data_IF_490529009900
#
_entry.id   IF_490529009900
#
_cell.length_a   1.000
_cell.length_b   1.000
_cell.length_c   1.000
_cell.angle_alpha   90.00
_cell.angle_beta   90.00
_cell.angle_gamma   90.00
#
_symmetry.space_group_name_H-M   'P 1'
#
loop_
_entity.id
_entity.type
_entity.pdbx_description
1 polymer ?
#
# COMPACT_ATOMS: atom_id res chain seq x y z
N UNK A 1 -6.82 -14.47 -28.82
CA UNK A 1 -8.00 -13.25 -28.20
C UNK A 1 -7.69 -13.14 -26.89
N UNK A 2 -7.48 -12.11 -26.45
CA UNK A 2 -7.59 -12.16 -25.07
C UNK A 2 -8.68 -11.31 -24.32
N UNK A 3 -9.21 -11.66 -24.05
CA UNK A 3 -10.70 -11.61 -23.09
C UNK A 3 -10.42 -10.04 -22.00
N UNK A 4 -10.99 -8.74 -21.93
CA UNK A 4 -11.39 -8.14 -21.60
C UNK A 4 -12.07 -8.76 -20.17
N UNK A 5 -11.97 -8.23 -19.09
CA UNK A 5 -12.25 -8.11 -18.00
C UNK A 5 -14.08 -8.04 -18.07
N UNK A 6 -14.36 -6.84 -18.97
CA UNK A 6 -15.64 -6.38 -18.81
C UNK A 6 -16.27 -7.46 -20.02
N UNK A 7 -16.27 -7.80 -20.94
CA UNK A 7 -16.96 -9.20 -21.63
C UNK A 7 -17.20 -10.43 -20.69
N UNK A 8 -16.39 -10.47 -19.88
CA UNK A 8 -15.90 -11.60 -18.91
C UNK A 8 -17.02 -11.51 -17.74
N UNK A 9 -17.00 -10.39 -16.79
CA UNK A 9 -18.15 -10.10 -16.37
C UNK A 9 -20.00 -9.46 -16.85
N UNK A 10 -19.21 -9.23 -17.93
CA UNK A 10 -20.71 -9.72 -18.89
C UNK A 10 -21.47 -10.95 -19.03
N UNK A 11 -20.24 -11.86 -19.44
CA UNK A 11 -20.38 -13.32 -19.74
C UNK A 11 -21.18 -13.99 -18.04
N UNK A 12 -21.07 -13.04 -17.35
CA UNK A 12 -21.69 -14.25 -15.73
C UNK A 12 -20.39 -14.48 -14.54
N UNK A 13 -19.15 -13.73 -15.17
CA UNK A 13 -17.91 -14.32 -13.93
C UNK A 13 -17.95 -12.99 -13.24
N UNK A 14 -18.19 -13.25 -11.89
CA UNK A 14 -18.63 -12.48 -11.29
C UNK A 14 -17.20 -11.92 -10.37
N UNK A 15 -16.42 -12.79 -9.76
CA UNK A 15 -15.23 -13.03 -8.94
C UNK A 15 -13.82 -12.78 -9.74
N UNK A 16 -13.38 -11.91 -9.41
CA UNK A 16 -11.70 -11.92 -9.66
C UNK A 16 -10.82 -13.09 -9.98
N UNK A 17 -11.09 -14.13 -8.82
CA UNK A 17 -10.47 -15.31 -9.07
C UNK A 17 -10.97 -15.96 -9.72
N UNK A 18 -11.77 -15.88 -10.15
CA UNK A 18 -12.28 -16.63 -11.65
C UNK A 18 -11.84 -16.14 -13.28
N UNK A 19 -11.73 -14.75 -13.03
CA UNK A 19 -11.24 -13.92 -14.18
C UNK A 19 -9.39 -14.31 -14.06
N UNK A 20 -9.07 -14.15 -13.01
CA UNK A 20 -7.60 -14.78 -12.85
C UNK A 20 -7.32 -16.07 -13.58
N UNK A 21 -8.07 -17.39 -13.13
CA UNK A 21 -8.03 -18.12 -13.71
C UNK A 21 -8.13 -18.21 -15.34
N UNK A 22 -9.03 -16.87 -15.72
CA UNK A 22 -8.84 -17.31 -17.29
C UNK A 22 -7.84 -16.50 -17.97
N UNK A 23 -7.28 -15.98 -17.32
CA UNK A 23 -5.94 -15.57 -17.99
C UNK A 23 -5.89 -14.02 -18.00
N UNK A 24 -7.04 -13.59 -17.73
CA UNK A 24 -6.93 -12.05 -17.42
C UNK A 24 -5.75 -11.41 -16.44
N UNK A 25 -4.85 -10.17 -16.75
CA UNK A 25 -4.30 -9.35 -15.99
C UNK A 25 -5.07 -8.26 -15.46
N UNK A 26 -4.28 -8.25 -14.16
CA UNK A 26 -4.72 -6.98 -13.31
C UNK A 26 -5.22 -5.49 -14.18
N UNK A 27 -4.60 -5.14 -15.28
CA UNK A 27 -4.86 -4.00 -15.29
C UNK A 27 -5.94 -4.91 -16.62
N UNK A 28 -6.24 -5.76 -17.24
CA UNK A 28 -7.51 -5.89 -18.24
C UNK A 28 -8.75 -5.67 -16.51
N UNK A 29 -8.53 -6.15 -15.45
CA UNK A 29 -9.25 -6.18 -14.57
C UNK A 29 -9.62 -4.75 -13.68
N UNK A 30 -8.60 -4.11 -14.04
CA UNK A 30 -9.10 -2.75 -13.64
C UNK A 30 -9.53 -1.75 -14.63
N UNK A 31 -9.63 -1.77 -15.51
CA UNK A 31 -10.30 -1.22 -16.73
C UNK A 31 -11.32 -2.07 -17.26
N UNK A 32 -11.92 -2.61 -16.76
CA UNK A 32 -13.27 -3.78 -16.73
C UNK A 32 -13.92 -2.93 -15.15
N UNK A 33 -13.41 -2.18 -14.72
CA UNK A 33 -13.72 -1.40 -13.38
C UNK A 33 -13.86 -2.53 -11.89
N UNK A 34 -12.82 -3.47 -11.60
CA UNK A 34 -12.60 -3.76 -10.77
C UNK A 34 -11.59 -2.66 -9.79
N UNK A 35 -11.70 -2.34 -8.36
CA UNK A 35 -11.08 -1.98 -7.30
C UNK A 35 -9.94 -2.54 -6.76
N UNK A 36 -8.95 -2.51 -6.35
CA UNK A 36 -8.19 -3.00 -5.30
C UNK A 36 -8.73 -4.19 -4.00
N UNK A 37 -10.18 -3.58 -3.57
CA UNK A 37 -10.55 -4.86 -2.56
C UNK A 37 -11.18 -5.74 -3.65
N UNK A 38 -11.81 -5.55 -4.59
CA UNK A 38 -12.22 -6.91 -5.51
C UNK A 38 -11.10 -7.99 -5.93
N UNK A 39 -10.07 -7.33 -6.04
CA UNK A 39 -9.40 -8.65 -6.69
C UNK A 39 -8.28 -8.96 -5.16
N UNK A 40 -8.30 -8.01 -4.22
CA UNK A 40 -7.71 -8.65 -2.88
C UNK A 40 -8.72 -10.07 -2.57
N UNK A 41 -10.03 -10.04 -2.73
CA UNK A 41 -10.90 -11.26 -2.36
C UNK A 41 -10.67 -12.04 -3.59
N UNK A 42 -10.45 -11.68 -4.37
CA UNK A 42 -9.76 -12.15 -5.78
C UNK A 42 -8.48 -13.52 -5.57
N UNK A 43 -7.65 -13.27 -4.38
CA UNK A 43 -6.72 -13.92 -4.01
C UNK A 43 -5.14 -12.88 -4.75
N UNK A 44 -5.74 -11.49 -5.35
CA UNK A 44 -4.35 -10.78 -6.36
C UNK A 44 -3.46 -10.21 -4.71
N UNK A 45 -2.34 -10.08 -4.99
CA UNK A 45 -1.58 -9.82 -3.75
C UNK A 45 -1.09 -8.38 -4.27
N UNK A 46 -0.81 -7.50 -3.52
CA UNK A 46 -0.05 -5.89 -3.43
C UNK A 46 0.96 -5.83 -4.35
N UNK A 47 1.71 -6.74 -4.76
CA UNK A 47 2.54 -6.27 -5.96
C UNK A 47 1.71 -6.83 -7.42
N UNK A 48 0.74 -7.61 -7.32
CA UNK A 48 0.01 -7.90 -8.40
C UNK A 48 -0.51 -6.95 -8.89
N UNK A 49 -1.61 -6.23 -7.79
CA UNK A 49 -1.95 -4.79 -8.35
C UNK A 49 -0.69 -3.98 -8.68
N UNK A 50 0.16 -3.44 -7.79
CA UNK A 50 1.11 -2.49 -8.72
C UNK A 50 1.78 -2.72 -9.86
N UNK A 51 1.82 -3.78 -10.35
CA UNK A 51 2.26 -4.27 -11.18
C UNK A 51 0.99 -3.89 -12.80
N UNK A 52 0.11 -4.43 -12.34
CA UNK A 52 -1.43 -4.18 -13.07
C UNK A 52 -1.79 -2.10 -12.80
N UNK A 53 -0.83 -1.15 -12.43
CA UNK A 53 -0.61 0.28 -12.36
C UNK A 53 -1.69 0.69 -11.55
N UNK A 54 -2.19 -0.40 -10.00
CA UNK A 54 -3.03 0.27 -8.92
C UNK A 54 -1.52 1.00 -8.13
N UNK A 55 -2.36 2.30 -7.81
CA UNK A 55 -1.78 3.30 -6.70
C UNK A 55 -1.53 2.71 -4.95
N UNK A 56 -0.66 3.09 -4.49
CA UNK A 56 -0.04 2.52 -3.07
C UNK A 56 -1.97 3.04 -2.26
N UNK A 57 -2.10 4.06 -2.24
CA UNK A 57 -3.45 4.98 -2.04
C UNK A 57 -4.66 3.89 -2.37
N UNK A 58 -4.75 3.69 -3.47
CA UNK A 58 -5.71 2.68 -4.07
C UNK A 58 -5.84 1.16 -3.27
N UNK A 59 -4.55 0.91 -3.41
CA UNK A 59 -4.12 -0.71 -2.29
C UNK A 59 -4.92 -0.54 -1.14
N UNK A 60 -4.47 0.60 -0.44
CA UNK A 60 -5.19 0.90 1.01
C UNK A 60 -6.45 0.94 1.18
N UNK A 61 -7.38 1.75 0.29
CA UNK A 61 -8.59 1.73 -0.13
C UNK A 61 -8.94 0.20 0.20
N UNK A 62 -8.62 -0.34 -0.45
CA UNK A 62 -8.81 -2.07 -0.69
C UNK A 62 -8.60 -2.60 0.29
N UNK A 63 -7.71 -2.43 1.37
CA UNK A 63 -7.76 -2.65 2.38
C UNK A 63 -6.72 -3.41 2.72
N UNK A 64 -5.51 -2.77 1.91
CA UNK A 64 -4.30 -3.07 2.03
C UNK A 64 -3.62 -2.68 3.42
N UNK A 65 -3.07 -3.63 3.93
CA UNK A 65 -2.11 -3.21 5.44
C UNK A 65 -1.29 -2.46 5.03
N UNK A 66 -0.08 -1.97 5.59
CA UNK A 66 0.87 -1.23 5.17
C UNK A 66 1.96 -2.30 5.80
N UNK A 67 2.10 -3.45 6.13
CA UNK A 67 3.10 -4.51 6.12
C UNK A 67 2.74 -5.23 4.63
N UNK A 68 1.68 -5.38 4.56
CA UNK A 68 1.41 -6.64 2.87
C UNK A 68 2.05 -5.20 1.84
N UNK A 69 1.94 -3.81 2.19
CA UNK A 69 2.78 -2.96 0.74
C UNK A 69 4.19 -2.74 1.12
N UNK A 70 4.96 -3.39 1.99
CA UNK A 70 6.25 -3.21 2.52
C UNK A 70 6.59 -4.37 2.29
N UNK A 71 5.83 -5.45 1.96
CA UNK A 71 5.99 -7.14 1.52
C UNK A 71 6.27 -6.78 0.03
N UNK A 72 5.38 -5.92 -0.82
CA UNK A 72 5.57 -5.77 -2.30
C UNK A 72 6.59 -4.67 -2.25
N UNK A 73 7.65 -4.43 -1.48
CA UNK A 73 8.62 -3.49 -1.75
C UNK A 73 8.13 -1.90 -1.78
N UNK A 74 7.39 -1.36 -1.58
CA UNK A 74 6.66 -0.13 -1.39
C UNK A 74 7.63 0.47 -0.43
N UNK A 75 8.47 1.80 -0.68
CA UNK A 75 9.07 2.67 0.22
C UNK A 75 8.26 3.04 1.56
N UNK A 76 8.59 3.92 2.70
CA UNK A 76 8.07 4.39 3.52
C UNK A 76 7.25 5.85 2.71
N UNK A 77 7.72 6.53 2.22
CA UNK A 77 7.74 7.69 0.43
C UNK A 77 6.31 6.97 0.12
N UNK A 78 6.63 6.04 -0.66
CA UNK A 78 4.85 5.67 -0.82
C UNK A 78 3.95 5.16 -0.35
N UNK A 79 4.33 5.02 1.04
CA UNK A 79 3.33 4.48 2.08
C UNK A 79 3.07 5.72 2.99
N UNK A 80 3.60 7.08 2.77
CA UNK A 80 3.34 8.12 3.47
C UNK A 80 2.21 8.69 1.91
N UNK A 81 2.53 8.80 1.07
CA UNK A 81 2.02 9.15 -0.02
C UNK A 81 0.31 8.83 0.09
N UNK A 82 0.40 7.30 0.18
CA UNK A 82 -1.17 6.52 0.41
C UNK A 82 -1.43 6.77 1.75
N UNK A 83 -0.98 7.63 2.49
CA UNK A 83 -2.06 8.25 3.74
C UNK A 83 -1.95 7.34 5.17
N UNK A 84 -0.77 6.55 4.87
CA UNK A 84 -0.16 5.96 6.09
C UNK A 84 0.15 6.95 7.11
N UNK A 85 0.17 6.92 8.77
CA UNK A 85 0.87 7.25 9.41
C UNK A 85 2.35 7.00 10.03
N UNK A 86 3.09 7.69 10.51
CA UNK A 86 4.59 6.79 10.61
C UNK A 86 4.15 5.94 11.88
N UNK A 87 3.31 6.08 12.76
CA UNK A 87 2.70 4.79 13.48
C UNK A 87 2.97 3.53 13.33
N UNK A 88 2.15 3.77 11.82
CA UNK A 88 1.63 2.47 11.29
C UNK A 88 3.02 1.84 10.83
N UNK A 89 3.88 2.80 10.29
CA UNK A 89 4.93 2.49 9.46
C UNK A 89 6.16 1.87 10.38
N UNK A 90 5.82 2.60 11.60
CA UNK A 90 7.13 1.72 12.49
C UNK A 90 6.68 0.55 13.12
N UNK A 91 5.09 0.23 13.12
CA UNK A 91 4.79 -1.27 13.79
C UNK A 91 4.59 -2.02 12.66
N UNK A 92 5.25 -1.79 11.25
CA UNK A 92 5.37 -2.26 10.26
C UNK A 92 7.34 -2.62 10.13
N UNK A 93 7.95 -2.01 11.28
CA UNK A 93 9.78 -2.42 11.23
C UNK A 93 10.21 -1.46 10.15
N UNK A 94 9.78 -0.29 9.70
CA UNK A 94 10.20 0.76 9.42
C UNK A 94 11.15 1.80 10.94
N UNK A 95 12.56 1.82 10.43
CA UNK A 95 13.43 2.76 11.68
C UNK A 95 13.06 4.23 11.46
N UNK A 96 13.65 5.01 12.22
CA UNK A 96 12.94 6.15 12.44
C UNK A 96 14.04 6.79 11.41
N UNK A 97 15.23 6.27 10.77
CA UNK A 97 15.76 7.09 10.10
C UNK A 97 15.27 6.96 8.19
N UNK A 98 14.62 5.03 7.95
CA UNK A 98 13.55 5.63 7.05
C UNK A 98 12.96 6.76 6.95
N UNK A 99 11.96 6.60 8.45
CA UNK A 99 10.53 7.33 7.91
C UNK A 99 11.04 9.10 7.74
N UNK A 100 11.77 9.36 8.93
CA UNK A 100 12.50 10.68 8.63
C UNK A 100 13.10 10.75 7.15
N UNK A 101 13.77 10.22 6.43
CA UNK A 101 14.24 10.56 4.60
C UNK A 101 12.89 10.39 4.06
N UNK A 102 11.67 9.53 4.51
CA UNK A 102 10.38 10.10 3.66
C UNK A 102 9.86 10.71 4.15
N UNK A 103 10.16 12.26 5.22
CA UNK A 103 10.12 13.23 5.52
C UNK A 103 8.62 13.30 6.57
N UNK A 104 9.02 12.39 7.18
CA UNK A 104 7.96 12.70 8.46
C UNK A 104 8.29 13.40 9.20
N UNK A 105 7.96 14.51 10.19
CA UNK A 105 8.32 15.09 10.87
C UNK A 105 8.70 14.79 12.78
N UNK A 106 9.20 15.42 13.44
CA UNK A 106 9.32 15.08 14.59
C UNK A 106 8.36 14.69 15.55
N UNK A 107 6.98 15.38 15.33
CA UNK A 107 6.05 15.73 15.96
C UNK A 107 5.13 14.07 15.11
N UNK A 108 5.15 13.69 14.48
CA UNK A 108 4.43 12.62 13.53
C UNK A 108 5.65 11.16 14.30
N UNK A 109 6.83 11.46 13.89
CA UNK A 109 7.59 10.33 14.61
C UNK A 109 7.51 10.08 15.82
N UNK A 110 7.60 10.98 16.38
CA UNK A 110 7.16 11.04 18.29
C UNK A 110 6.20 10.62 18.89
N UNK A 111 4.72 10.88 17.88
CA UNK A 111 3.51 10.93 18.19
C UNK A 111 2.74 11.00 19.48
N UNK A 112 3.07 11.80 20.84
CA UNK A 112 3.10 11.97 22.00
C UNK A 112 3.36 10.92 22.55
N UNK A 113 4.21 10.15 22.07
CA UNK A 113 5.51 9.04 23.03
C UNK A 113 4.87 7.57 22.35
N UNK A 114 3.83 7.56 21.38
CA UNK A 114 3.25 6.21 21.04
C UNK A 114 4.69 5.87 19.94
N UNK A 115 4.87 6.73 19.10
CA UNK A 115 6.51 6.50 18.10
C UNK A 115 7.41 5.87 18.47
N UNK A 116 8.55 6.96 17.93
CA UNK A 116 10.11 6.51 18.19
C UNK A 116 10.30 7.50 19.72
N UNK A 117 11.78 7.50 20.67
CA UNK A 117 11.59 7.93 21.52
C UNK A 117 12.37 9.39 20.91
N UNK A 118 12.65 9.81 22.08
CA UNK A 118 13.28 11.07 22.09
C UNK A 118 14.54 10.92 21.41
N UNK A 119 14.94 9.90 22.00
CA UNK A 119 16.45 9.72 21.88
C UNK A 119 16.77 9.12 20.01
N UNK A 120 15.60 8.33 19.85
CA UNK A 120 15.74 7.87 18.07
C UNK A 120 15.78 9.09 17.31
N UNK A 121 14.52 10.14 17.84
CA UNK A 121 14.42 11.59 16.91
C UNK A 121 16.01 12.34 17.03
N UNK A 122 16.26 12.46 17.94
CA UNK A 122 18.16 13.12 18.22
C UNK A 122 18.92 12.58 17.21
N UNK A 123 18.61 11.01 16.99
CA UNK A 123 19.66 10.09 16.57
C UNK A 123 19.51 10.21 14.86
N UNK A 124 18.53 10.97 14.52
CA UNK A 124 18.18 11.35 13.03
C UNK A 124 18.02 12.66 12.75
N UNK A 125 18.58 13.69 13.74
CA UNK A 125 18.57 14.90 13.70
C UNK A 125 17.75 16.01 14.05
N UNK A 126 16.83 15.43 14.71
CA UNK A 126 15.90 16.52 15.21
C UNK A 126 16.37 16.92 16.42
N UNK A 127 16.33 18.22 17.19
CA UNK A 127 16.51 18.65 18.23
C UNK A 127 15.41 19.75 18.62
N UNK A 128 15.40 19.54 20.01
CA UNK A 128 14.21 20.36 20.70
C UNK A 128 14.68 21.85 20.38
N UNK A 129 14.07 22.89 19.60
CA UNK A 129 14.61 24.28 19.78
C UNK A 129 14.75 24.51 21.10
N UNK A 130 15.37 24.92 21.96
CA UNK A 130 15.62 25.55 23.13
C UNK A 130 15.28 27.02 23.29
#
# INVERSE_FOLDING_TARGET
VGFNAKDLKEAGYSSAEELRAAGCTVRDLKEGGYNARALRKGGFTAEDLMAGGFTPAMLREGGFSAAELRDADLTPENLKAAGFSAISLKTTGFSCAELNSAGFGASELYAKGKGFTPGDLKGVGFSAKA
#
